data_IF_574932500515
#
_entry.id   IF_574932500515
#
_cell.length_a   1.000
_cell.length_b   1.000
_cell.length_c   1.000
_cell.angle_alpha   90.00
_cell.angle_beta   90.00
_cell.angle_gamma   90.00
#
_symmetry.space_group_name_H-M   'P 1'
#
loop_
_entity.id
_entity.type
_entity.pdbx_description
1 polymer ?
#
# COMPACT_ATOMS: atom_id res chain seq x y z
N UNK A 1 -5.32 25.91 4.44
CA UNK A 1 -4.73 25.44 3.25
C UNK A 1 -5.12 24.70 2.53
N UNK A 2 -5.63 23.78 2.38
CA UNK A 2 -6.50 22.88 1.41
C UNK A 2 -7.83 23.82 0.68
N UNK A 3 -8.39 25.16 2.05
CA UNK A 3 -8.99 25.57 1.51
C UNK A 3 -8.65 27.02 0.60
N UNK A 4 -7.03 27.00 0.39
CA UNK A 4 -7.00 27.52 -0.87
C UNK A 4 -6.57 27.28 -2.09
N UNK A 5 -6.96 25.68 -2.37
CA UNK A 5 -6.65 25.81 -3.58
C UNK A 5 -7.32 25.45 -4.31
N UNK A 6 -8.30 26.01 -5.38
CA UNK A 6 -9.20 25.78 -6.50
C UNK A 6 -8.74 24.26 -7.00
N UNK A 7 -9.93 23.76 -6.63
CA UNK A 7 -9.93 22.07 -7.28
C UNK A 7 -9.84 21.84 -8.68
N UNK A 8 -9.59 23.15 -9.55
CA UNK A 8 -9.81 22.72 -10.83
C UNK A 8 -8.45 23.24 -11.68
N UNK A 9 -7.87 24.08 -10.54
CA UNK A 9 -6.52 24.72 -11.17
C UNK A 9 -5.33 23.55 -11.11
N UNK A 10 -4.61 24.32 -12.22
CA UNK A 10 -3.07 23.24 -11.72
C UNK A 10 -2.48 23.43 -10.73
N UNK A 11 -1.96 22.29 -10.12
CA UNK A 11 -1.23 22.49 -8.82
C UNK A 11 0.48 23.54 -9.03
N UNK A 12 0.79 23.77 -10.34
CA UNK A 12 1.79 23.74 -10.47
C UNK A 12 1.48 25.92 -10.42
N UNK A 13 0.79 26.58 -10.35
CA UNK A 13 0.09 27.77 -10.08
C UNK A 13 0.07 28.15 -8.41
N UNK A 14 0.08 26.88 -7.76
CA UNK A 14 -0.41 26.99 -6.21
C UNK A 14 1.22 26.86 -5.92
N UNK A 15 2.01 25.46 -6.48
CA UNK A 15 3.54 25.50 -6.32
C UNK A 15 4.28 25.40 -7.12
N UNK A 16 5.17 27.04 -7.39
CA UNK A 16 5.82 27.39 -8.41
C UNK A 16 7.35 26.66 -8.36
N UNK A 17 8.03 26.23 -9.24
CA UNK A 17 9.22 25.14 -8.93
C UNK A 17 9.72 25.48 -10.34
N UNK A 18 11.34 25.72 -10.26
CA UNK A 18 12.30 25.81 -11.27
C UNK A 18 11.93 25.21 -12.59
N UNK A 19 11.70 25.40 -13.93
CA UNK A 19 11.43 24.78 -15.05
C UNK A 19 12.35 23.13 -14.88
N UNK A 20 13.98 23.33 -14.83
CA UNK A 20 14.37 22.09 -15.24
C UNK A 20 14.42 21.13 -13.62
N UNK A 21 13.26 21.14 -13.19
CA UNK A 21 13.22 19.88 -11.90
C UNK A 21 11.73 19.20 -12.51
N UNK A 22 11.10 19.98 -13.59
CA UNK A 22 10.03 19.92 -13.74
C UNK A 22 10.27 17.93 -14.42
N UNK A 23 11.22 17.48 -15.02
CA UNK A 23 11.97 16.24 -15.60
C UNK A 23 12.06 15.46 -14.43
N UNK A 24 12.18 15.90 -13.10
CA UNK A 24 12.96 14.83 -11.70
C UNK A 24 11.90 14.21 -11.76
N UNK A 25 12.16 12.63 -11.68
CA UNK A 25 11.42 11.92 -11.16
C UNK A 25 10.34 11.95 -9.39
N UNK A 26 9.01 11.49 -9.81
CA UNK A 26 8.17 11.78 -8.63
C UNK A 26 8.57 11.51 -7.43
N UNK A 27 9.66 10.36 -7.22
CA UNK A 27 10.21 9.52 -6.32
C UNK A 27 11.28 10.67 -5.67
N UNK A 28 11.84 12.09 -5.95
CA UNK A 28 12.65 13.22 -5.44
C UNK A 28 11.78 13.99 -4.19
N UNK A 29 10.35 13.62 -4.17
CA UNK A 29 9.39 13.78 -2.99
C UNK A 29 10.01 13.25 -1.76
N UNK A 30 10.64 12.22 -1.76
CA UNK A 30 11.15 11.45 -0.67
C UNK A 30 12.47 12.22 0.20
N UNK A 31 13.35 12.72 -0.88
CA UNK A 31 13.90 13.83 -0.05
C UNK A 31 13.86 14.89 0.43
N UNK A 32 12.69 15.56 0.65
CA UNK A 32 11.96 16.64 1.79
C UNK A 32 11.14 15.55 2.51
N UNK A 33 11.22 14.83 2.73
CA UNK A 33 10.02 14.09 3.49
C UNK A 33 11.37 13.97 5.18
N UNK A 34 10.70 14.23 6.09
CA UNK A 34 10.88 14.34 7.57
C UNK A 34 11.03 12.78 7.97
N UNK A 35 11.69 12.16 8.89
CA UNK A 35 11.65 11.21 8.80
C UNK A 35 10.58 10.43 10.04
N UNK A 36 9.59 10.65 10.75
CA UNK A 36 8.37 10.68 10.45
C UNK A 36 7.01 10.40 9.51
N UNK A 37 7.35 11.41 8.67
CA UNK A 37 6.85 11.23 7.47
C UNK A 37 7.38 9.93 6.13
N UNK A 38 8.24 9.32 6.64
CA UNK A 38 8.96 8.44 5.60
C UNK A 38 8.50 6.78 6.31
N UNK A 39 7.64 6.69 6.01
CA UNK A 39 6.40 5.48 6.05
C UNK A 39 5.86 5.30 5.31
N UNK A 40 4.97 3.96 5.60
CA UNK A 40 4.31 3.30 4.54
C UNK A 40 3.06 4.57 3.83
N UNK A 41 2.78 5.35 4.73
CA UNK A 41 2.30 6.49 3.40
C UNK A 41 3.42 7.14 2.98
N UNK A 42 4.48 7.32 2.96
CA UNK A 42 5.04 8.06 1.91
C UNK A 42 4.92 7.12 0.57
N UNK A 43 5.26 5.99 1.30
CA UNK A 43 5.65 4.84 0.09
C UNK A 43 4.09 4.04 -0.91
N UNK A 44 3.01 4.75 0.11
CA UNK A 44 1.86 4.47 -0.70
C UNK A 44 1.47 5.48 -1.75
N UNK A 45 1.86 6.93 -0.92
CA UNK A 45 1.47 8.01 -1.76
C UNK A 45 2.25 7.87 -3.30
N UNK A 46 3.77 7.20 -3.07
CA UNK A 46 4.40 7.08 -4.70
C UNK A 46 4.24 6.10 -5.47
N UNK A 47 3.85 5.17 -4.98
CA UNK A 47 3.11 3.96 -5.59
C UNK A 47 1.80 4.40 -6.06
N UNK A 48 0.85 5.37 -5.50
CA UNK A 48 -0.76 5.78 -5.99
C UNK A 48 0.02 6.80 -7.22
N UNK A 49 1.07 7.17 -6.76
CA UNK A 49 1.39 8.12 -8.44
C UNK A 49 1.38 7.45 -9.42
N UNK A 50 2.43 6.63 -9.34
CA UNK A 50 3.36 5.65 -10.69
C UNK A 50 1.99 4.97 -11.36
N UNK A 51 0.74 4.47 -9.88
CA UNK A 51 0.08 3.68 -10.61
C UNK A 51 -1.02 4.32 -11.78
N UNK A 52 -1.16 5.72 -11.92
CA UNK A 52 -1.95 6.51 -12.12
C UNK A 52 -0.83 7.03 -13.21
N UNK A 53 0.25 7.12 -13.71
CA UNK A 53 1.19 7.42 -14.34
C UNK A 53 1.76 8.79 -14.41
N UNK A 54 2.13 8.87 -13.18
CA UNK A 54 2.32 10.47 -12.46
C UNK A 54 3.96 9.72 -12.21
N UNK A 55 4.93 10.03 -13.46
CA UNK A 55 6.47 9.91 -13.25
C UNK A 55 7.15 10.77 -13.18
N UNK A 56 7.01 11.90 -13.16
CA UNK A 56 7.68 13.18 -13.54
C UNK A 56 7.14 14.46 -12.27
N UNK A 57 7.54 15.37 -12.32
CA UNK A 57 7.17 16.70 -11.44
C UNK A 57 6.00 17.57 -12.32
N UNK A 58 6.41 17.32 -13.49
CA UNK A 58 5.73 18.21 -14.79
C UNK A 58 4.63 17.90 -15.01
N UNK A 59 4.09 16.64 -14.73
CA UNK A 59 2.94 15.73 -14.53
C UNK A 59 2.00 15.86 -13.53
N UNK A 60 2.72 15.79 -12.65
CA UNK A 60 2.01 16.03 -11.12
C UNK A 60 1.74 17.74 -11.25
N UNK A 61 2.04 18.61 -11.19
CA UNK A 61 2.03 19.76 -11.23
C UNK A 61 1.34 20.47 -12.54
N UNK A 62 1.32 20.51 -12.99
CA UNK A 62 -0.18 20.11 -14.41
C UNK A 62 -1.15 19.68 -14.36
N UNK A 63 -1.12 19.02 -13.02
CA UNK A 63 -2.27 18.33 -12.48
C UNK A 63 -3.53 19.10 -11.76
N UNK A 64 -4.96 18.44 -11.74
CA UNK A 64 -5.60 19.88 -10.94
C UNK A 64 -5.96 18.78 -9.75
N UNK A 65 -6.17 19.48 -8.71
CA UNK A 65 -6.43 18.65 -7.27
C UNK A 65 -7.43 18.12 -6.98
N UNK A 66 -8.43 18.00 -8.04
CA UNK A 66 -9.88 17.03 -8.63
C UNK A 66 -9.20 15.75 -9.07
N UNK A 67 -8.42 15.92 -10.07
CA UNK A 67 -7.64 15.25 -10.47
C UNK A 67 -7.03 13.73 -9.67
N UNK A 68 -6.52 14.36 -8.51
CA UNK A 68 -5.89 14.07 -7.73
C UNK A 68 -6.34 13.23 -6.69
N UNK A 69 -7.36 13.88 -6.27
CA UNK A 69 -8.82 13.00 -4.70
C UNK A 69 -8.96 12.14 -5.84
N UNK A 70 -9.55 12.23 -7.32
CA UNK A 70 -10.13 11.03 -7.66
C UNK A 70 -9.07 9.74 -7.80
N UNK A 71 -7.55 9.72 -7.66
CA UNK A 71 -6.21 8.65 -7.54
C UNK A 71 -6.69 7.96 -6.86
N UNK A 72 -7.32 6.73 -7.15
CA UNK A 72 -7.54 5.56 -6.05
C UNK A 72 -6.43 5.27 -5.42
N UNK A 73 -6.42 4.76 -4.20
CA UNK A 73 -5.60 4.64 -2.60
C UNK A 73 -4.58 5.77 -2.51
N UNK A 74 -5.40 7.26 -3.20
CA UNK A 74 -4.90 8.57 -2.74
C UNK A 74 -5.92 8.92 -1.96
N UNK A 75 -5.88 8.03 -0.57
CA UNK A 75 -6.27 8.52 0.55
C UNK A 75 -6.43 10.15 1.13
N UNK A 76 -7.47 10.74 1.67
CA UNK A 76 -7.26 12.19 2.39
C UNK A 76 -6.01 11.99 2.87
N UNK A 77 -5.20 12.06 3.80
CA UNK A 77 -4.14 11.58 4.65
C UNK A 77 -2.70 11.93 3.77
N UNK A 78 -2.79 11.05 2.88
CA UNK A 78 -1.91 11.11 1.43
C UNK A 78 -1.87 12.45 0.89
N UNK A 79 -3.36 12.67 0.75
CA UNK A 79 -3.01 13.99 -0.14
C UNK A 79 -2.58 15.35 0.64
N UNK A 80 -3.24 15.53 2.06
CA UNK A 80 -2.44 16.39 2.72
C UNK A 80 -0.74 15.88 2.96
N UNK A 81 -0.36 15.00 2.97
CA UNK A 81 1.12 14.62 2.70
C UNK A 81 1.38 14.95 1.11
N UNK A 82 1.19 14.78 0.67
CA UNK A 82 0.98 15.06 -0.96
C UNK A 82 1.81 16.71 -0.86
N UNK A 83 0.45 17.29 -0.05
CA UNK A 83 0.68 19.31 -0.14
C UNK A 83 1.65 19.65 0.24
N UNK A 84 2.14 19.01 1.82
CA UNK A 84 3.31 19.81 2.33
C UNK A 84 4.05 19.03 1.76
N UNK A 85 4.57 18.21 1.22
CA UNK A 85 5.71 18.05 0.61
C UNK A 85 5.80 18.96 -0.84
N UNK A 86 4.83 18.86 -1.50
CA UNK A 86 5.51 19.99 -2.31
C UNK A 86 5.50 21.22 -2.24
N UNK A 87 4.84 21.78 -0.68
CA UNK A 87 5.10 23.50 -0.25
C UNK A 87 6.50 23.54 0.07
N UNK A 88 6.92 22.39 1.01
CA UNK A 88 8.65 22.61 0.73
C UNK A 88 9.23 22.37 -0.60
N UNK A 89 9.41 21.50 -1.16
CA UNK A 89 10.00 21.60 -1.97
C UNK A 89 9.97 22.86 -2.98
N UNK A 90 8.90 23.59 -3.07
CA UNK A 90 8.95 24.88 -3.80
C UNK A 90 9.04 26.09 -2.92
N UNK A 91 9.51 26.17 -1.30
CA UNK A 91 10.41 26.83 -1.10
C UNK A 91 11.82 26.61 -0.32
N UNK A 92 12.45 25.27 -0.67
CA UNK A 92 13.59 24.96 -0.92
C UNK A 92 13.53 23.84 -2.20
N UNK A 93 13.55 24.13 -3.73
CA UNK A 93 14.09 23.25 -4.63
C UNK A 93 15.13 23.01 -4.78
N UNK A 94 16.23 23.17 -3.99
CA UNK A 94 17.72 22.80 -3.68
C UNK A 94 17.70 21.63 -3.27
N UNK A 95 16.79 21.25 -2.45
CA UNK A 95 16.90 19.68 -1.67
C UNK A 95 16.77 18.73 -2.74
N UNK A 96 16.10 18.63 -3.89
CA UNK A 96 15.97 17.92 -4.88
C UNK A 96 16.57 17.89 -6.01
N UNK A 97 17.32 18.66 -6.59
CA UNK A 97 18.06 18.97 -7.63
C UNK A 97 19.54 18.12 -7.64
N UNK A 98 19.92 17.43 -6.70
CA UNK A 98 20.79 16.29 -5.93
C UNK A 98 19.96 15.23 -6.18
N UNK A 99 18.84 15.13 -6.10
CA UNK A 99 18.20 13.87 -6.08
C UNK A 99 18.07 13.16 -7.49
N UNK A 100 19.40 11.78 -7.12
CA UNK A 100 19.42 10.49 -8.23
C UNK A 100 18.32 9.70 -7.68
N UNK A 101 16.84 9.37 -8.34
CA UNK A 101 15.85 8.75 -8.11
C UNK A 101 16.93 7.00 -8.76
N UNK A 102 17.51 6.30 -7.51
CA UNK A 102 17.96 4.68 -7.83
C UNK A 102 16.39 4.14 -8.50
N UNK A 103 16.15 3.43 -8.94
CA UNK A 103 14.59 2.84 -9.80
C UNK A 103 15.19 1.58 -8.55
N UNK A 104 14.64 1.61 -7.15
CA UNK A 104 14.03 0.71 -6.48
C UNK A 104 12.64 0.74 -6.17
N UNK A 105 12.33 -0.12 -7.33
CA UNK A 105 11.53 -0.89 -7.95
C UNK A 105 11.74 -1.94 -7.36
N UNK A 106 11.08 -2.81 -6.32
CA UNK A 106 11.15 -4.43 -6.38
C UNK A 106 9.83 -4.50 -6.98
N UNK A 107 10.03 -4.65 -8.43
CA UNK A 107 9.32 -5.20 -9.63
C UNK A 107 9.34 -6.61 -8.65
N UNK A 108 8.10 -6.74 -8.04
CA UNK A 108 8.00 -8.48 -7.67
C UNK A 108 7.04 -8.80 -8.89
N UNK A 109 8.01 -9.53 -9.85
CA UNK A 109 7.89 -9.96 -10.69
C UNK A 109 6.55 -10.68 -10.74
N UNK A 110 5.79 -10.76 -11.99
CA UNK A 110 4.38 -11.79 -11.66
C UNK A 110 5.03 -13.15 -11.45
N UNK A 111 6.31 -13.84 -11.49
CA UNK A 111 6.70 -14.87 -10.46
C UNK A 111 6.60 -14.85 -9.36
N UNK A 112 7.30 -13.63 -8.67
CA UNK A 112 6.96 -13.52 -7.19
C UNK A 112 5.53 -13.07 -6.63
N UNK A 113 4.65 -12.33 -7.43
CA UNK A 113 3.39 -12.13 -7.30
C UNK A 113 2.48 -13.72 -7.05
N UNK A 114 2.90 -14.34 -8.05
CA UNK A 114 2.37 -15.70 -8.18
C UNK A 114 2.88 -16.78 -6.96
N UNK A 115 4.12 -16.76 -6.12
CA UNK A 115 4.52 -17.37 -5.74
C UNK A 115 4.31 -17.06 -4.29
N UNK A 116 4.30 -15.60 -3.78
CA UNK A 116 3.40 -15.52 -2.67
C UNK A 116 2.27 -15.53 -2.19
N UNK A 117 1.15 -15.21 -3.61
CA UNK A 117 -0.02 -16.22 -3.40
C UNK A 117 -0.40 -17.63 -3.52
N UNK A 118 0.30 -18.23 -3.86
CA UNK A 118 0.29 -19.79 -3.79
C UNK A 118 0.86 -20.31 -2.45
N UNK A 119 2.07 -19.37 -2.36
CA UNK A 119 2.46 -19.90 -0.45
C UNK A 119 1.24 -19.15 0.79
N UNK A 120 0.26 -18.34 0.37
CA UNK A 120 -1.02 -18.18 1.12
C UNK A 120 -2.16 -19.37 0.76
N UNK A 121 -2.19 -19.45 -0.33
CA UNK A 121 -3.24 -20.79 -0.46
C UNK A 121 -2.48 -21.98 0.27
N UNK A 122 -1.41 -22.54 -0.13
CA UNK A 122 -1.01 -23.52 0.69
C UNK A 122 -1.39 -23.26 2.54
N UNK A 123 -0.96 -22.55 2.87
CA UNK A 123 -0.93 -21.95 4.24
C UNK A 123 -2.60 -22.32 4.84
N UNK A 124 -3.61 -21.80 4.00
CA UNK A 124 -5.13 -22.10 3.97
C UNK A 124 -5.51 -23.20 4.33
N UNK A 125 -5.11 -24.26 3.28
CA UNK A 125 -5.03 -24.98 3.36
C UNK A 125 -4.82 -26.21 4.05
N UNK A 126 -3.82 -26.12 4.90
CA UNK A 126 -3.03 -26.94 5.94
C UNK A 126 -3.50 -26.61 7.12
N UNK A 127 -4.41 -25.45 7.48
CA UNK A 127 -4.62 -24.17 8.54
C UNK A 127 -6.57 -25.27 8.42
N UNK A 128 -7.10 -24.84 7.56
CA UNK A 128 -8.32 -26.25 7.46
C UNK A 128 -8.09 -27.69 7.39
N UNK A 129 -7.27 -28.04 6.95
CA UNK A 129 -7.04 -29.47 6.77
C UNK A 129 -6.79 -29.77 7.84
N UNK A 130 -6.13 -29.21 8.94
CA UNK A 130 -5.51 -29.45 10.41
C UNK A 130 -6.99 -29.38 10.95
N UNK A 131 -7.74 -27.83 11.23
CA UNK A 131 -8.67 -28.19 11.29
C UNK A 131 -10.20 -29.20 11.73
N UNK A 132 -10.13 -29.59 10.73
CA UNK A 132 -11.08 -30.74 9.97
C UNK A 132 -10.32 -32.04 10.47
N UNK A 133 -9.02 -32.37 10.59
CA UNK A 133 -8.62 -33.66 11.00
C UNK A 133 -8.94 -33.76 12.70
N UNK A 134 -8.76 -32.44 13.16
CA UNK A 134 -8.96 -32.08 14.83
C UNK A 134 -10.57 -32.93 15.23
N UNK A 135 -11.45 -31.94 14.48
CA UNK A 135 -12.54 -32.31 14.61
C UNK A 135 -13.35 -33.69 14.19
N UNK A 136 -12.75 -34.20 13.72
CA UNK A 136 -12.84 -36.10 13.56
C UNK A 136 -12.29 -36.91 14.07
N UNK A 137 -11.23 -36.40 14.78
CA UNK A 137 -10.88 -37.13 15.82
C UNK A 137 -11.28 -37.15 17.28
N UNK A 138 -11.85 -35.74 17.69
CA UNK A 138 -12.72 -35.22 18.42
C UNK A 138 -13.97 -36.22 18.43
N UNK A 139 -14.96 -35.84 17.49
CA UNK A 139 -15.81 -36.81 17.47
C UNK A 139 -15.86 -38.50 17.48
N UNK A 140 -14.52 -39.08 16.90
CA UNK A 140 -14.28 -40.25 17.35
C UNK A 140 -14.13 -40.80 18.83
N UNK A 141 -13.11 -39.70 19.01
CA UNK A 141 -13.20 -40.06 20.84
C UNK A 141 -14.18 -39.89 21.65
N UNK A 142 -15.18 -39.34 21.50
CA UNK A 142 -16.11 -38.97 22.11
C UNK A 142 -17.65 -40.08 21.69
N UNK A 143 -17.21 -40.96 20.72
CA UNK A 143 -18.12 -41.96 20.23
C UNK A 143 -17.73 -43.16 20.63
N UNK A 144 -16.19 -43.59 21.30
CA UNK A 144 -15.85 -44.25 21.49
C UNK A 144 -15.98 -44.16 23.35
N UNK A 145 -16.33 -43.08 23.90
CA UNK A 145 -16.57 -42.91 24.93
C UNK A 145 -17.76 -43.64 25.74
N UNK A 146 -18.50 -43.19 24.35
CA UNK A 146 -20.18 -43.23 24.65
C UNK A 146 -20.29 -45.11 24.25
N UNK A 147 -19.92 -45.53 23.39
CA UNK A 147 -19.94 -46.82 23.00
C UNK A 147 -19.56 -47.58 24.32
N UNK A 148 -18.18 -47.34 25.07
CA UNK A 148 -17.73 -47.69 26.36
C UNK A 148 -18.59 -48.01 27.26
N UNK A 149 -19.31 -46.96 27.77
CA UNK A 149 -20.19 -46.33 28.51
C UNK A 149 -21.34 -47.56 28.34
N UNK A 150 -21.69 -48.00 27.17
CA UNK A 150 -23.06 -48.73 26.85
C UNK A 150 -22.81 -49.87 26.62
N UNK A 151 -21.80 -50.33 26.85
CA UNK A 151 -21.33 -51.72 26.45
C UNK A 151 -20.95 -52.07 27.94
N UNK A 152 -20.50 -51.58 29.09
CA UNK A 152 -20.19 -51.43 30.74
C UNK A 152 -21.69 -51.77 31.17
N UNK A 153 -22.71 -50.81 30.74
CA UNK A 153 -23.91 -50.86 30.93
C UNK A 153 -24.71 -52.40 30.69
N UNK A 154 -24.32 -52.87 29.54
CA UNK A 154 -24.49 -54.18 29.01
C UNK A 154 -25.91 -54.10 27.81
N UNK A 155 -26.13 -52.66 27.47
CA UNK A 155 -26.99 -52.49 26.64
C UNK A 155 -26.72 -52.55 24.91
N UNK A 156 -25.16 -52.60 25.06
CA UNK A 156 -24.92 -53.64 23.63
C UNK A 156 -23.77 -54.50 23.54
N UNK A 157 -23.80 -55.48 23.07
CA UNK A 157 -22.47 -56.56 23.07
C UNK A 157 -21.15 -55.93 22.39
#
# INVERSE_FOLDING_TARGET
MIDIIDGNAALIHFFPLPAHLYSKNIACIVAVAHAEERGPNLTGLINALYSKGYTDLDHLLNSTWKKLYQVPRLGQQRLVLLLSLLERISADPKTIENYTAFPHVPIHSKKEMKELTLKRIIKKYNETSVEVLTEDSEKEARLKKIKDRLREMGMIV
#
